data_IF_202050192112
#
_entry.id   IF_202050192112
#
_cell.length_a   1.000
_cell.length_b   1.000
_cell.length_c   1.000
_cell.angle_alpha   90.00
_cell.angle_beta   90.00
_cell.angle_gamma   90.00
#
_symmetry.space_group_name_H-M   'P 1'
#
loop_
_entity.id
_entity.type
_entity.pdbx_description
1 polymer ?
#
# COMPACT_ATOMS: atom_id res chain seq x y z
N UNK A 1 -11.23 -27.00 4.61
CA UNK A 1 -9.81 -26.41 3.44
C UNK A 1 -9.56 -24.86 3.85
N UNK A 2 -7.71 -25.25 4.08
CA UNK A 2 -6.98 -23.57 4.64
C UNK A 2 -6.89 -22.97 3.27
N UNK A 3 -7.24 -21.35 3.24
CA UNK A 3 -7.45 -20.83 2.92
C UNK A 3 -6.04 -19.79 2.77
N UNK A 4 -5.03 -20.01 1.79
CA UNK A 4 -4.02 -19.48 1.70
C UNK A 4 -4.08 -17.71 0.97
N UNK A 5 -3.49 -16.37 1.51
CA UNK A 5 -3.78 -15.59 1.34
C UNK A 5 -1.92 -15.34 0.80
N UNK A 6 -2.05 -14.20 -0.43
CA UNK A 6 -0.72 -13.96 -0.79
C UNK A 6 -0.86 -12.06 -0.66
N UNK A 7 -1.50 -11.59 -0.64
CA UNK A 7 -1.80 -10.03 -0.44
C UNK A 7 -2.49 -10.08 0.78
N UNK A 8 -2.57 -8.58 1.51
CA UNK A 8 -3.41 -8.12 2.28
C UNK A 8 -3.50 -6.36 2.12
N UNK A 9 -4.41 -5.65 2.00
CA UNK A 9 -4.55 -4.17 1.98
C UNK A 9 -5.82 -4.22 3.00
N UNK A 10 -5.27 -2.89 3.71
CA UNK A 10 -6.50 -2.21 4.86
C UNK A 10 -7.00 -1.01 4.41
N UNK A 11 -8.31 -1.02 4.94
CA UNK A 11 -8.60 0.12 4.69
C UNK A 11 -9.61 0.29 5.65
N UNK A 12 -9.53 1.72 7.02
CA UNK A 12 -10.55 1.75 8.04
C UNK A 12 -10.98 0.62 8.68
N UNK A 13 -9.89 -0.04 8.90
CA UNK A 13 -10.22 -1.48 9.46
C UNK A 13 -10.71 -2.38 9.32
N UNK A 14 -10.89 -2.24 7.89
CA UNK A 14 -11.44 -3.74 6.90
C UNK A 14 -10.24 -4.11 6.08
N UNK A 15 -10.01 -5.29 5.99
CA UNK A 15 -9.12 -5.96 4.87
C UNK A 15 -9.38 -6.40 4.12
N UNK A 16 -8.73 -6.25 2.72
CA UNK A 16 -8.91 -7.09 1.58
C UNK A 16 -7.72 -8.00 1.41
N UNK A 17 -8.09 -9.09 1.42
CA UNK A 17 -7.04 -9.80 1.41
C UNK A 17 -7.25 -10.66 -0.45
N UNK A 18 -5.99 -11.23 -1.27
CA UNK A 18 -6.02 -11.97 -1.97
C UNK A 18 -4.86 -13.26 -2.22
N UNK A 19 -6.24 -14.13 -2.13
CA UNK A 19 -6.07 -15.39 -2.49
C UNK A 19 -4.68 -16.23 -3.23
N UNK A 20 -3.50 -17.03 -2.65
CA UNK A 20 -2.59 -17.03 -3.08
C UNK A 20 -2.52 -18.16 -4.78
N UNK A 21 -3.72 -18.39 -5.01
CA UNK A 21 -3.72 -18.68 -6.35
C UNK A 21 -4.40 -17.84 -6.98
N UNK A 22 -4.70 -16.62 -6.52
CA UNK A 22 -5.51 -15.76 -7.23
C UNK A 22 -6.10 -16.08 -7.99
N UNK A 23 -7.30 -16.64 -7.16
CA UNK A 23 -8.69 -16.99 -7.78
C UNK A 23 -9.61 -16.18 -7.23
N UNK A 24 -9.72 -15.54 -6.10
CA UNK A 24 -10.96 -15.37 -5.36
C UNK A 24 -9.79 -13.71 -4.67
N UNK A 25 -10.92 -12.74 -4.28
CA UNK A 25 -10.76 -11.46 -3.16
C UNK A 25 -11.46 -12.14 -2.45
N UNK A 26 -11.28 -11.84 -1.32
CA UNK A 26 -12.37 -11.33 0.14
C UNK A 26 -12.04 -9.98 0.54
N UNK A 27 -13.20 -9.37 1.19
CA UNK A 27 -13.15 -8.13 2.30
C UNK A 27 -13.81 -8.71 3.39
N UNK A 28 -12.41 -8.53 3.72
CA UNK A 28 -12.91 -9.18 5.70
C UNK A 28 -13.38 -7.92 6.71
N UNK A 29 -13.70 -8.25 7.77
CA UNK A 29 -14.06 -6.88 9.23
C UNK A 29 -13.19 -8.44 10.04
N UNK A 30 -12.09 -8.30 10.64
CA UNK A 30 -11.70 -9.13 11.17
C UNK A 30 -12.47 -8.83 12.91
N UNK A 31 -13.09 -7.76 13.12
CA UNK A 31 -13.63 -7.38 14.32
C UNK A 31 -15.34 -7.98 14.29
N UNK A 32 -15.84 -7.40 13.21
CA UNK A 32 -17.13 -8.31 13.30
C UNK A 32 -17.01 -10.33 12.58
N UNK A 33 -15.46 -10.32 12.28
CA UNK A 33 -16.06 -11.91 11.37
C UNK A 33 -16.76 -11.73 10.36
N UNK A 34 -17.46 -10.39 10.09
CA UNK A 34 -17.74 -10.61 8.58
C UNK A 34 -17.59 -10.61 7.38
N UNK A 35 -17.32 -11.81 6.48
CA UNK A 35 -17.07 -11.52 5.00
C UNK A 35 -17.46 -11.53 3.55
N UNK A 36 -16.90 -10.75 2.74
CA UNK A 36 -17.20 -10.95 1.68
C UNK A 36 -16.75 -11.32 0.21
N UNK A 37 -16.75 -12.83 -0.10
CA UNK A 37 -16.22 -12.22 -1.54
C UNK A 37 -16.62 -11.95 -2.50
N UNK A 38 -15.40 -11.87 -3.58
CA UNK A 38 -15.60 -10.44 -4.36
C UNK A 38 -15.35 -11.98 -5.86
N UNK A 39 -16.14 -11.85 -6.35
CA UNK A 39 -16.02 -12.56 -7.98
C UNK A 39 -15.01 -11.33 -9.37
N UNK A 40 -14.30 -12.26 -9.90
CA UNK A 40 -13.01 -11.71 -10.73
C UNK A 40 -14.84 -10.92 -12.07
N UNK A 41 -14.07 -10.10 -12.62
CA UNK A 41 -14.92 -9.53 -14.00
C UNK A 41 -14.97 -10.50 -14.76
N UNK A 42 -16.52 -10.34 -15.02
CA UNK A 42 -16.56 -11.64 -16.50
C UNK A 42 -15.63 -11.46 -17.54
N UNK A 43 -14.95 -12.66 -18.04
CA UNK A 43 -13.87 -12.95 -18.90
C UNK A 43 -12.48 -12.77 -18.44
N UNK A 44 -12.33 -12.44 -17.44
CA UNK A 44 -11.18 -11.82 -16.89
C UNK A 44 -10.40 -13.31 -15.49
N UNK A 45 -9.69 -13.75 -15.20
CA UNK A 45 -8.84 -13.94 -14.17
C UNK A 45 -7.91 -13.02 -14.07
N UNK A 46 -7.43 -13.13 -12.55
CA UNK A 46 -6.96 -12.25 -11.75
C UNK A 46 -5.32 -12.72 -12.28
N UNK A 47 -4.62 -11.76 -12.33
CA UNK A 47 -3.51 -11.78 -12.78
C UNK A 47 -2.31 -11.46 -11.53
N UNK A 48 -1.18 -12.10 -12.21
CA UNK A 48 0.18 -11.74 -11.07
C UNK A 48 0.44 -10.51 -10.87
N UNK A 49 0.35 -9.74 -12.20
CA UNK A 49 0.52 -8.09 -12.30
C UNK A 49 -0.58 -7.32 -11.64
N UNK A 50 -1.62 -7.96 -11.56
CA UNK A 50 -2.85 -7.30 -10.82
C UNK A 50 -2.48 -6.25 -9.25
N UNK A 51 -2.74 -5.53 -9.17
CA UNK A 51 -2.50 -4.13 -8.06
C UNK A 51 -4.16 -4.28 -7.89
N UNK A 52 -4.20 -4.30 -6.48
CA UNK A 52 -4.95 -3.63 -5.93
C UNK A 52 -5.41 -2.49 -4.70
N UNK A 53 -6.54 -1.92 -4.31
CA UNK A 53 -6.49 -1.05 -3.23
C UNK A 53 -7.83 -1.32 -2.72
N UNK A 54 -7.98 -1.28 -1.25
CA UNK A 54 -9.15 -1.09 -0.92
C UNK A 54 -9.79 0.70 -0.04
N UNK A 55 -11.08 0.89 -0.52
CA UNK A 55 -10.98 2.27 -0.17
C UNK A 55 -12.99 2.21 -0.19
N UNK A 56 -13.48 3.68 -0.15
CA UNK A 56 -14.84 4.00 0.18
C UNK A 56 -15.16 5.16 -0.47
N UNK A 57 -16.83 5.61 -0.65
CA UNK A 57 -17.06 6.76 -1.23
C UNK A 57 -18.24 7.08 0.32
N UNK A 58 -18.08 8.02 1.08
CA UNK A 58 -19.29 8.68 1.81
C UNK A 58 -20.53 9.02 1.18
N UNK A 59 -21.30 8.25 0.85
CA UNK A 59 -23.10 8.43 0.41
C UNK A 59 -23.52 9.68 1.32
N UNK A 60 -23.75 10.75 0.67
CA UNK A 60 -24.35 12.10 1.61
C UNK A 60 -25.88 11.67 1.53
N UNK A 61 -26.78 10.36 1.76
CA UNK A 61 -27.87 10.49 2.72
C UNK A 61 -28.57 10.86 3.34
N UNK A 62 -29.88 11.84 3.77
CA UNK A 62 -29.87 12.33 4.29
C UNK A 62 -30.56 11.36 5.98
N UNK A 63 -30.27 10.61 5.65
CA UNK A 63 -30.94 9.65 6.87
C UNK A 63 -29.95 8.35 7.32
N UNK A 64 -28.74 8.26 6.40
CA UNK A 64 -28.00 7.63 6.48
C UNK A 64 -26.47 7.77 6.29
N UNK A 65 -25.63 7.65 6.86
CA UNK A 65 -24.03 7.89 6.51
C UNK A 65 -23.47 6.33 6.33
N UNK A 66 -23.68 6.16 5.26
CA UNK A 66 -23.14 4.31 4.67
C UNK A 66 -21.89 4.91 3.79
N UNK A 67 -20.73 4.33 3.98
CA UNK A 67 -19.61 3.74 3.06
C UNK A 67 -19.65 2.68 2.17
N UNK A 68 -19.54 3.62 0.69
CA UNK A 68 -20.19 2.99 -0.51
C UNK A 68 -18.49 1.79 -0.59
N UNK A 69 -18.02 0.74 0.02
CA UNK A 69 -16.70 -0.08 -0.24
C UNK A 69 -16.66 -0.34 -1.88
N UNK A 70 -15.16 -0.28 -2.10
CA UNK A 70 -15.17 -0.43 -3.38
C UNK A 70 -13.86 -0.66 -3.79
N UNK A 71 -13.21 -1.73 -4.37
CA UNK A 71 -12.09 -2.10 -4.64
C UNK A 71 -11.44 -2.05 -6.04
N UNK A 72 -10.68 -0.96 -6.11
CA UNK A 72 -9.50 -0.64 -7.64
C UNK A 72 -9.21 -2.45 -7.62
N UNK A 73 -8.81 -2.08 -9.17
CA UNK A 73 -8.15 -3.04 -9.51
C UNK A 73 -7.37 -2.99 -10.60
N UNK A 74 -6.27 -2.43 -10.78
CA UNK A 74 -5.27 -2.05 -12.27
C UNK A 74 -4.15 -3.36 -11.84
N UNK A 75 -4.00 -2.87 -13.40
CA UNK A 75 -2.69 -3.16 -14.14
C UNK A 75 -2.14 -2.19 -15.15
N UNK A 76 -0.99 -1.99 -15.18
CA UNK A 76 -0.37 -1.10 -16.07
C UNK A 76 1.35 -1.13 -16.23
N UNK A 77 1.46 -2.56 -16.65
CA UNK A 77 2.71 -3.20 -16.97
C UNK A 77 3.12 -3.79 -18.46
N UNK A 78 4.27 -4.30 -18.63
CA UNK A 78 4.56 -5.02 -19.60
C UNK A 78 4.30 -6.21 -19.15
N UNK A 79 3.40 -7.36 -20.22
CA UNK A 79 2.79 -8.51 -20.21
C UNK A 79 4.11 -9.58 -21.14
N UNK A 80 4.92 -10.29 -20.55
CA UNK A 80 6.11 -10.92 -21.61
C UNK A 80 5.13 -12.23 -22.40
N UNK A 81 3.95 -12.36 -22.01
CA UNK A 81 3.02 -13.67 -22.41
C UNK A 81 2.62 -13.12 -24.08
N UNK A 82 2.00 -12.02 -23.75
CA UNK A 82 1.53 -10.88 -25.04
C UNK A 82 2.49 -10.39 -25.96
N UNK A 83 3.23 -9.96 -25.31
CA UNK A 83 4.79 -9.17 -25.67
C UNK A 83 3.95 -7.78 -26.04
N UNK A 84 3.60 -7.30 -25.08
CA UNK A 84 2.97 -5.99 -25.09
C UNK A 84 2.11 -5.47 -23.66
N UNK A 85 2.16 -4.13 -24.00
CA UNK A 85 1.88 -3.08 -22.43
C UNK A 85 0.52 -3.97 -22.40
N UNK A 86 0.01 -3.77 -20.96
CA UNK A 86 -1.21 -4.05 -20.99
C UNK A 86 -1.68 -3.22 -19.88
N UNK A 87 -2.61 -2.17 -19.67
CA UNK A 87 -3.08 -1.24 -19.12
C UNK A 87 -5.03 -1.47 -18.93
N UNK A 88 -5.12 -1.61 -17.65
CA UNK A 88 -6.53 -1.93 -17.37
C UNK A 88 -6.62 -1.27 -16.18
N UNK A 89 -8.19 -0.71 -16.01
CA UNK A 89 -8.20 -0.03 -14.34
C UNK A 89 -9.94 -0.14 -14.37
N UNK A 90 -9.89 -0.89 -13.34
CA UNK A 90 -11.53 -2.07 -12.78
C UNK A 90 -11.83 -1.50 -11.53
N UNK A 91 -13.26 -0.88 -11.35
CA UNK A 91 -13.75 -0.78 -10.30
C UNK A 91 -14.66 -1.86 -9.62
N UNK A 92 -15.07 -2.06 -8.23
CA UNK A 92 -15.85 -2.91 -7.97
C UNK A 92 -16.39 -2.24 -7.22
N UNK A 93 -17.84 -2.25 -7.00
CA UNK A 93 -18.62 -1.93 -6.26
C UNK A 93 -19.27 -2.69 -5.37
N UNK A 94 -19.05 -2.66 -3.77
CA UNK A 94 -19.89 -3.72 -3.10
C UNK A 94 -20.84 -3.78 -3.05
N UNK A 95 -22.02 -2.59 -3.63
CA UNK A 95 -23.27 -2.13 -2.90
C UNK A 95 -24.12 -2.79 -4.39
N UNK A 96 -23.79 -2.44 -5.09
CA UNK A 96 -24.09 -2.68 -6.94
C UNK A 96 -23.66 -4.38 -7.01
N UNK A 97 -23.11 -5.02 -6.51
CA UNK A 97 -22.12 -5.93 -6.84
C UNK A 97 -21.51 -6.16 -8.11
N UNK A 98 -21.15 -5.37 -8.71
CA UNK A 98 -20.24 -5.06 -10.06
C UNK A 98 -19.54 -4.42 -10.35
N UNK A 99 -18.41 -4.59 -11.15
CA UNK A 99 -17.81 -4.17 -11.65
C UNK A 99 -18.08 -2.92 -12.69
N UNK A 100 -16.75 -2.08 -12.85
CA UNK A 100 -16.90 -1.48 -13.91
C UNK A 100 -15.55 -0.93 -14.43
N UNK A 101 -15.51 -0.62 -15.50
CA UNK A 101 -13.98 0.02 -16.07
C UNK A 101 -13.94 1.65 -15.63
N UNK A 102 -12.72 2.01 -15.63
CA UNK A 102 -12.40 3.46 -15.08
C UNK A 102 -11.78 3.94 -16.31
N UNK A 103 -12.39 4.80 -16.59
CA UNK A 103 -12.25 5.08 -18.38
C UNK A 103 -11.39 6.14 -18.49
N UNK A 104 -10.53 6.92 -17.41
CA UNK A 104 -10.05 7.98 -17.44
C UNK A 104 -8.14 7.44 -17.33
N UNK A 105 -8.47 6.07 -17.68
CA UNK A 105 -6.64 6.00 -17.41
C UNK A 105 -6.22 5.05 -18.70
N UNK A 106 -6.16 5.64 -20.12
CA UNK A 106 -6.19 4.70 -20.54
C UNK A 106 -4.29 4.36 -21.21
N UNK A 107 -3.55 5.80 -20.45
CA UNK A 107 -2.37 5.43 -20.38
C UNK A 107 -1.71 6.23 -19.08
N UNK A 108 -1.64 5.91 -17.93
CA UNK A 108 -0.95 6.84 -17.29
C UNK A 108 0.68 7.37 -17.61
N UNK A 109 1.17 8.25 -17.41
CA UNK A 109 2.37 9.37 -17.44
C UNK A 109 3.14 8.39 -16.44
N UNK A 110 2.89 7.59 -15.48
CA UNK A 110 3.16 7.36 -14.42
C UNK A 110 3.19 5.90 -14.17
N UNK A 111 4.48 5.24 -13.58
CA UNK A 111 4.35 4.09 -13.06
C UNK A 111 4.37 3.91 -11.42
N UNK A 112 4.14 2.82 -10.89
CA UNK A 112 4.12 2.09 -9.57
C UNK A 112 4.81 1.05 -9.42
N UNK A 113 6.17 1.11 -9.08
CA UNK A 113 6.99 -0.19 -8.46
C UNK A 113 6.31 -1.45 -8.21
N UNK A 114 6.59 -2.61 -8.34
CA UNK A 114 5.75 -3.77 -8.14
C UNK A 114 5.55 -3.95 -6.54
N UNK A 115 6.28 -3.55 -6.04
CA UNK A 115 6.67 -3.89 -4.63
C UNK A 115 5.85 -2.04 -3.29
N UNK A 116 5.72 -1.65 -4.29
CA UNK A 116 4.73 -0.37 -3.57
C UNK A 116 3.63 -0.48 -3.48
N UNK A 117 2.73 -0.80 -2.45
CA UNK A 117 1.47 -1.27 -2.11
C UNK A 117 0.84 0.13 -1.59
N UNK A 118 -0.52 0.04 -1.93
CA UNK A 118 -1.21 1.59 -1.85
C UNK A 118 -1.56 1.51 -0.24
N UNK A 119 -1.29 2.90 0.30
CA UNK A 119 -1.78 2.95 1.48
C UNK A 119 -3.51 3.97 1.38
N UNK A 120 -3.76 2.98 2.26
CA UNK A 120 -5.40 3.40 2.48
C UNK A 120 -5.54 4.47 3.81
N UNK A 121 -5.80 5.82 3.86
CA UNK A 121 -5.94 6.87 4.98
C UNK A 121 -7.62 7.29 5.27
N UNK A 122 -7.99 7.36 6.39
CA UNK A 122 -9.65 7.96 6.66
C UNK A 122 -10.00 8.86 5.53
N UNK A 123 -10.88 8.23 5.32
CA UNK A 123 -11.46 9.24 3.68
C UNK A 123 -11.86 8.11 2.55
N UNK A 124 -11.00 6.90 2.57
CA UNK A 124 -11.53 6.02 2.10
C UNK A 124 -10.48 6.28 0.53
N UNK A 125 -9.64 7.21 0.55
CA UNK A 125 -8.41 7.26 -0.48
C UNK A 125 -7.10 6.40 -0.11
N UNK A 126 -6.61 5.82 -1.57
CA UNK A 126 -5.62 5.35 -1.27
C UNK A 126 -4.27 6.06 -2.23
N UNK A 127 -3.04 5.91 -1.60
CA UNK A 127 -2.26 6.93 -2.12
C UNK A 127 -0.60 5.95 -2.18
N UNK A 128 -0.37 6.23 -3.58
CA UNK A 128 0.68 5.37 -3.99
C UNK A 128 2.05 6.36 -4.23
N UNK A 129 3.37 6.11 -3.79
CA UNK A 129 4.60 6.18 -4.88
C UNK A 129 4.63 5.81 -5.80
N UNK A 130 4.61 6.99 -7.21
CA UNK A 130 4.52 6.80 -8.27
C UNK A 130 6.02 7.91 -9.12
N UNK A 131 6.44 7.10 -9.75
CA UNK A 131 7.66 7.95 -11.04
C UNK A 131 7.19 7.99 -12.27
N UNK A 132 7.29 8.69 -12.94
CA UNK A 132 7.09 9.19 -14.38
C UNK A 132 7.99 8.08 -15.63
N UNK A 133 7.11 7.82 -16.38
CA UNK A 133 7.59 6.53 -17.27
C UNK A 133 8.50 6.94 -18.07
N UNK A 134 8.93 8.33 -18.38
CA UNK A 134 9.91 8.72 -19.18
C UNK A 134 11.25 9.30 -18.65
N UNK A 135 12.37 8.77 -19.74
CA UNK A 135 13.72 9.07 -19.73
C UNK A 135 14.44 10.55 -19.70
N UNK A 136 15.03 11.06 -18.45
CA UNK A 136 15.19 11.06 -17.59
C UNK A 136 14.89 10.04 -17.16
N UNK A 137 14.36 9.63 -15.64
CA UNK A 137 13.65 9.22 -14.55
C UNK A 137 14.05 10.44 -14.08
N UNK A 138 12.49 10.91 -13.68
CA UNK A 138 12.25 12.07 -12.71
C UNK A 138 11.58 11.96 -11.09
N UNK A 139 12.39 12.92 -10.05
CA UNK A 139 11.52 12.21 -9.36
C UNK A 139 10.39 11.84 -8.57
N UNK A 140 10.31 10.52 -7.34
CA UNK A 140 8.79 10.14 -7.15
C UNK A 140 7.75 11.60 -6.87
N UNK A 141 6.78 10.98 -7.07
CA UNK A 141 5.62 11.49 -6.23
C UNK A 141 4.12 11.28 -5.66
N UNK A 142 3.70 11.85 -4.99
CA UNK A 142 2.43 10.91 -4.77
C UNK A 142 1.20 11.18 -5.79
N UNK A 143 0.53 9.63 -6.15
CA UNK A 143 -0.60 10.03 -6.55
C UNK A 143 -1.78 9.19 -5.91
N UNK A 144 -2.55 10.19 -6.06
CA UNK A 144 -3.95 9.42 -4.85
C UNK A 144 -4.99 8.83 -5.81
N UNK A 145 -5.60 7.54 -5.50
CA UNK A 145 -6.72 7.52 -6.27
C UNK A 145 -8.30 7.93 -5.10
N UNK A 146 -9.13 8.71 -5.96
CA UNK A 146 -9.90 8.74 -4.98
C UNK A 146 -11.37 8.57 -5.18
N UNK A 147 -11.40 7.49 -4.62
CA UNK A 147 -12.72 6.60 -4.66
C UNK A 147 -14.27 7.01 -4.33
N UNK A 148 -14.57 9.05 -4.53
CA UNK A 148 -15.71 9.11 -4.41
C UNK A 148 -16.24 10.00 -5.83
N UNK A 149 -15.08 10.33 -6.34
CA UNK A 149 -14.88 10.60 -8.06
C UNK A 149 -14.59 9.26 -8.93
N UNK A 150 -14.06 8.39 -8.24
CA UNK A 150 -13.48 7.12 -8.77
C UNK A 150 -11.80 7.46 -9.97
N UNK A 151 -11.03 8.68 -9.86
CA UNK A 151 -9.99 8.93 -10.56
C UNK A 151 -9.37 9.06 -9.87
N UNK A 152 -7.77 9.49 -10.57
CA UNK A 152 -6.61 9.37 -10.00
C UNK A 152 -6.59 11.23 -9.94
N UNK A 153 -6.01 11.85 -8.66
CA UNK A 153 -5.92 13.02 -8.45
C UNK A 153 -4.53 13.73 -9.39
N UNK A 154 -4.43 14.76 -9.30
CA UNK A 154 -3.02 15.45 -9.60
C UNK A 154 -1.69 14.56 -8.95
N UNK A 155 -0.78 15.12 -9.16
CA UNK A 155 0.66 14.75 -8.17
C UNK A 155 1.03 15.67 -7.32
N UNK A 156 1.02 15.04 -6.40
CA UNK A 156 1.32 15.46 -4.98
C UNK A 156 2.84 15.40 -4.74
N UNK A 157 3.44 16.60 -4.37
CA UNK A 157 4.97 16.47 -4.07
C UNK A 157 5.53 15.66 -2.73
N UNK A 158 6.53 14.96 -3.08
CA UNK A 158 6.75 14.28 -1.88
C UNK A 158 7.77 15.38 -1.10
N UNK A 159 8.36 15.41 0.45
CA UNK A 159 8.86 16.27 1.13
C UNK A 159 10.71 16.66 0.79
N UNK A 160 10.98 15.67 -0.25
CA UNK A 160 12.46 15.45 -1.07
C UNK A 160 12.41 15.23 -2.46
N UNK A 161 13.46 15.33 -3.07
CA UNK A 161 13.53 15.11 -4.14
C UNK A 161 13.95 13.43 -4.43
N UNK A 162 13.69 12.49 -4.75
CA UNK A 162 14.32 11.52 -4.84
C UNK A 162 15.47 11.32 -5.83
N UNK A 163 16.44 10.47 -5.71
CA UNK A 163 17.32 10.11 -6.73
C UNK A 163 17.40 8.84 -7.14
N UNK A 164 18.26 8.31 -7.75
CA UNK A 164 18.41 6.81 -8.35
C UNK A 164 18.69 5.79 -6.98
N UNK A 165 18.50 4.52 -7.18
CA UNK A 165 18.37 3.76 -5.94
C UNK A 165 17.87 3.98 -4.63
N UNK A 166 17.13 5.08 -4.53
CA UNK A 166 16.58 5.76 -3.06
C UNK A 166 15.10 4.64 -2.99
N UNK A 167 15.09 3.67 -1.51
CA UNK A 167 14.01 3.60 -1.06
C UNK A 167 12.90 4.05 -0.65
N UNK A 168 11.98 4.52 -1.20
CA UNK A 168 11.16 4.72 -0.64
C UNK A 168 9.48 4.35 -0.07
N UNK A 169 8.87 4.24 0.96
CA UNK A 169 7.85 3.73 1.40
C UNK A 169 6.83 4.21 2.03
N UNK A 170 5.71 4.19 2.01
CA UNK A 170 4.62 5.07 2.86
C UNK A 170 3.72 4.06 3.87
N UNK A 171 3.48 4.76 4.86
CA UNK A 171 2.70 4.08 6.15
C UNK A 171 1.41 5.54 6.45
N UNK A 172 0.07 4.64 6.79
CA UNK A 172 -0.44 5.06 7.55
C UNK A 172 -0.25 5.44 9.34
N UNK A 173 -0.18 6.96 9.80
CA UNK A 173 -0.11 7.12 11.10
C UNK A 173 -1.54 8.00 11.72
N UNK A 174 -2.22 6.57 12.74
CA UNK A 174 -3.36 7.23 13.38
C UNK A 174 -4.22 6.91 12.06
N UNK A 175 -4.74 6.45 11.16
CA UNK A 175 -5.34 6.51 9.93
C UNK A 175 -5.35 8.49 9.02
N UNK A 176 -5.39 8.84 9.99
CA UNK A 176 -5.64 10.24 9.40
C UNK A 176 -4.32 10.57 8.51
N UNK A 177 -3.12 10.56 9.02
CA UNK A 177 -1.89 11.08 8.40
C UNK A 177 -1.02 9.83 7.57
N UNK A 178 -0.05 10.38 6.36
CA UNK A 178 0.55 9.62 5.55
C UNK A 178 2.03 10.00 6.56
N UNK A 179 2.63 9.10 6.23
CA UNK A 179 4.17 8.70 6.51
C UNK A 179 4.84 8.48 5.38
N UNK A 180 6.08 8.77 4.82
CA UNK A 180 6.98 8.60 3.81
C UNK A 180 7.98 8.45 4.58
N UNK A 181 8.53 7.44 4.13
CA UNK A 181 9.95 6.98 4.23
C UNK A 181 11.10 7.16 3.21
N UNK A 182 12.26 7.54 3.23
CA UNK A 182 12.99 7.56 2.37
C UNK A 182 14.32 7.20 2.96
N UNK A 183 14.85 5.92 2.34
CA UNK A 183 16.15 6.00 2.49
C UNK A 183 17.35 6.19 1.05
N UNK A 184 18.73 7.19 1.74
CA UNK A 184 19.52 7.14 0.94
C UNK A 184 20.29 5.85 0.87
N UNK A 185 21.05 5.08 -0.22
CA UNK A 185 21.81 3.78 -0.22
C UNK A 185 23.26 4.92 -0.86
N UNK A 186 23.80 5.64 -0.50
CA UNK A 186 25.31 5.93 -1.54
C UNK A 186 25.78 4.81 -0.85
N UNK A 187 27.25 4.74 -1.64
CA UNK A 187 28.47 4.36 -1.28
C UNK A 187 29.15 5.51 -0.23
N UNK A 188 28.50 6.38 0.43
CA UNK A 188 28.95 7.60 1.28
C UNK A 188 28.16 7.51 2.31
N UNK A 189 26.68 7.16 1.98
CA UNK A 189 25.91 7.64 2.76
C UNK A 189 24.63 6.95 2.25
N UNK A 190 24.49 6.34 4.39
CA UNK A 190 23.26 5.21 4.13
C UNK A 190 22.63 6.15 5.56
N UNK A 191 21.39 7.09 5.11
CA UNK A 191 19.99 7.69 5.93
C UNK A 191 18.58 7.21 5.88
N UNK A 192 18.19 6.88 6.79
CA UNK A 192 16.47 6.83 6.91
C UNK A 192 15.93 8.11 7.04
N UNK A 193 15.31 8.37 6.57
CA UNK A 193 14.35 10.04 7.05
C UNK A 193 12.75 9.43 6.76
N UNK A 194 12.36 10.06 8.15
CA UNK A 194 10.85 9.61 8.04
C UNK A 194 10.17 11.16 8.14
N UNK A 195 8.99 11.50 7.40
CA UNK A 195 8.40 12.78 7.22
C UNK A 195 7.20 12.10 7.20
N UNK A 196 5.75 13.25 8.36
CA UNK A 196 4.35 12.81 7.97
C UNK A 196 3.66 14.01 7.80
N UNK A 197 2.53 13.93 7.34
CA UNK A 197 2.05 14.58 6.86
C UNK A 197 1.04 15.56 7.30
N UNK A 198 1.00 17.13 7.44
CA UNK A 198 -0.21 18.27 8.43
C UNK A 198 -0.84 17.99 8.23
N UNK A 199 -1.96 17.73 6.62
CA UNK A 199 -2.77 17.82 5.66
C UNK A 199 -2.56 16.86 4.79
N UNK A 200 -3.66 16.28 4.37
CA UNK A 200 -3.54 15.14 3.08
C UNK A 200 -4.88 15.11 2.67
N UNK A 201 -5.06 15.10 1.47
CA UNK A 201 -6.09 15.27 0.40
C UNK A 201 -5.84 14.77 -0.86
N UNK A 202 -7.46 14.35 -1.26
CA UNK A 202 -7.15 13.97 -3.26
C UNK A 202 -5.89 14.86 -3.63
N UNK A 203 -6.38 16.05 -3.73
CA UNK A 203 -5.39 16.67 -4.57
C UNK A 203 -4.56 18.31 -3.57
N UNK A 204 -3.68 17.48 -1.78
CA UNK A 204 -3.54 18.61 -1.76
C UNK A 204 -2.37 17.72 -0.62
N UNK A 205 -1.12 18.44 -0.27
CA UNK A 205 -0.52 17.58 0.58
C UNK A 205 0.48 18.60 1.15
N UNK A 206 0.31 18.64 2.50
CA UNK A 206 1.50 18.93 3.12
C UNK A 206 2.57 18.45 4.27
N UNK A 207 3.00 18.70 4.67
CA UNK A 207 4.19 17.78 5.26
C UNK A 207 4.82 18.49 6.71
N UNK A 208 4.70 17.78 7.85
CA UNK A 208 5.01 18.29 9.42
C UNK A 208 6.46 17.88 8.97
N UNK A 209 7.35 18.93 9.65
CA UNK A 209 8.77 18.83 9.98
C UNK A 209 8.99 17.22 10.15
N UNK A 210 10.02 17.05 9.48
CA UNK A 210 11.29 16.06 9.56
C UNK A 210 10.57 14.92 11.01
N UNK A 211 10.12 13.74 10.90
CA UNK A 211 9.61 13.48 12.06
C UNK A 211 10.72 12.41 12.55
N UNK A 212 11.78 11.41 11.55
CA UNK A 212 13.19 10.94 12.25
C UNK A 212 13.98 11.16 11.43
N UNK A 213 15.18 11.28 11.74
CA UNK A 213 16.39 11.24 10.62
C UNK A 213 17.66 10.19 11.41
N UNK A 214 17.93 9.02 10.69
CA UNK A 214 18.99 8.41 11.70
C UNK A 214 20.05 8.08 10.55
N UNK A 215 21.56 8.02 10.90
CA UNK A 215 22.40 7.25 9.98
C UNK A 215 22.77 6.11 10.18
N UNK A 216 22.47 5.30 8.98
CA UNK A 216 22.34 3.70 9.38
C UNK A 216 23.83 2.71 8.76
N UNK A 217 24.73 3.95 8.79
CA UNK A 217 26.12 3.49 8.08
C UNK A 217 26.64 2.32 9.28
N UNK A 218 26.59 3.07 10.17
CA UNK A 218 27.64 2.32 11.36
C UNK A 218 26.76 1.53 12.10
N UNK A 219 25.44 0.95 11.50
CA UNK A 219 24.04 0.25 12.91
C UNK A 219 24.02 -1.11 12.06
N UNK A 220 24.13 -1.06 10.41
CA UNK A 220 23.53 -1.85 9.75
C UNK A 220 23.67 -1.99 8.00
N UNK A 221 23.95 -1.16 7.48
CA UNK A 221 25.49 -0.85 6.41
C UNK A 221 24.60 -1.32 5.29
N UNK A 222 23.42 -1.21 5.05
CA UNK A 222 22.70 -2.18 4.03
C UNK A 222 21.45 -1.42 3.66
N UNK A 223 20.91 -1.63 2.42
CA UNK A 223 19.08 -1.15 2.45
C UNK A 223 18.29 -2.08 1.86
N UNK A 224 17.04 -1.24 2.87
CA UNK A 224 15.51 -2.00 2.27
C UNK A 224 15.32 -2.11 0.97
N UNK A 225 14.82 -3.70 1.36
CA UNK A 225 14.49 -3.89 -0.27
C UNK A 225 13.00 -3.68 -0.44
N UNK A 226 12.43 -4.36 -0.17
CA UNK A 226 10.72 -3.65 0.03
C UNK A 226 9.99 -3.73 1.20
N UNK A 227 11.16 -3.04 2.41
CA UNK A 227 11.05 -2.66 3.80
C UNK A 227 9.04 -1.96 3.88
N UNK A 228 8.39 -2.42 4.84
CA UNK A 228 7.01 -1.91 5.13
C UNK A 228 7.17 -1.33 6.78
N UNK A 229 6.77 0.09 6.66
CA UNK A 229 6.86 0.46 8.19
C UNK A 229 5.75 1.04 8.86
N UNK A 230 5.86 1.34 10.15
CA UNK A 230 4.81 1.86 10.86
C UNK A 230 5.33 2.99 11.61
N UNK A 231 5.18 4.04 12.56
CA UNK A 231 5.39 4.78 13.44
C UNK A 231 4.99 4.87 14.78
N UNK A 232 5.47 5.03 15.91
CA UNK A 232 5.19 5.19 17.12
C UNK A 232 5.24 6.83 17.24
N UNK A 233 4.56 7.68 17.08
CA UNK A 233 4.75 9.20 17.47
C UNK A 233 4.80 9.27 19.14
N UNK A 234 4.65 8.74 20.04
CA UNK A 234 5.17 8.96 21.67
C UNK A 234 5.96 8.66 22.30
N UNK A 235 6.59 7.35 21.34
CA UNK A 235 7.75 7.23 21.29
C UNK A 235 8.98 7.28 20.58
N UNK A 236 8.55 7.98 19.88
CA UNK A 236 9.47 8.20 18.73
C UNK A 236 10.45 7.31 17.88
N UNK A 237 9.88 6.54 17.53
CA UNK A 237 10.60 5.84 16.64
C UNK A 237 9.82 5.10 15.16
N UNK A 238 10.44 4.60 14.75
CA UNK A 238 10.17 3.92 13.67
C UNK A 238 10.85 2.18 13.82
N UNK A 239 9.41 1.42 13.26
CA UNK A 239 9.67 0.29 13.14
C UNK A 239 9.57 -0.11 11.33
N UNK A 240 10.55 -0.64 10.62
CA UNK A 240 10.68 -1.05 9.88
C UNK A 240 11.45 -2.56 9.79
N UNK A 241 9.82 -3.09 8.41
CA UNK A 241 10.00 -4.94 8.76
C UNK A 241 10.65 -4.98 7.23
N UNK A 242 11.29 -5.84 6.91
CA UNK A 242 12.06 -6.28 6.16
C UNK A 242 12.61 -7.55 6.25
N UNK A 243 13.25 -8.16 4.64
CA UNK A 243 14.08 -9.85 4.89
C UNK A 243 15.00 -9.34 5.38
N UNK A 244 15.80 -9.87 5.94
CA UNK A 244 17.60 -10.27 6.22
C UNK A 244 18.50 -9.68 5.34
N UNK A 245 18.58 -8.55 4.74
CA UNK A 245 19.20 -8.48 3.02
C UNK A 245 20.71 -9.06 3.75
N UNK A 246 21.34 -9.31 4.72
CA UNK A 246 22.94 -9.99 4.99
C UNK A 246 23.17 -11.23 4.69
N UNK A 247 22.21 -12.01 4.10
CA UNK A 247 22.15 -13.01 3.53
C UNK A 247 21.51 -13.54 1.84
N UNK A 248 22.53 -14.04 1.51
CA UNK A 248 22.33 -14.82 -0.03
C UNK A 248 20.72 -15.49 0.12
N UNK A 249 19.70 -15.09 -1.09
CA UNK A 249 17.85 -15.83 -0.43
C UNK A 249 17.42 -15.71 0.64
N UNK A 250 17.48 -13.99 1.01
CA UNK A 250 16.82 -13.73 2.68
C UNK A 250 15.34 -14.69 2.42
N UNK A 251 15.37 -15.55 3.94
CA UNK A 251 13.97 -16.19 4.07
C UNK A 251 13.64 -15.69 5.43
N UNK A 252 14.53 -15.22 6.21
CA UNK A 252 14.47 -14.78 7.45
C UNK A 252 13.88 -13.45 7.69
N UNK A 253 12.70 -12.68 8.32
CA UNK A 253 11.73 -11.70 8.69
C UNK A 253 12.54 -11.00 9.91
N UNK A 254 13.02 -9.45 9.69
CA UNK A 254 13.66 -9.18 10.81
C UNK A 254 12.44 -7.44 10.75
N UNK A 255 12.51 -6.66 12.08
CA UNK A 255 12.00 -6.13 12.36
C UNK A 255 13.13 -4.87 12.97
N UNK A 256 13.39 -3.83 12.39
CA UNK A 256 14.18 -2.75 12.70
C UNK A 256 13.39 -1.68 13.69
N UNK A 257 13.71 -1.57 14.69
CA UNK A 257 13.56 -0.37 15.72
C UNK A 257 14.67 0.59 15.51
N UNK A 258 14.14 1.86 14.64
CA UNK A 258 15.00 2.80 14.41
C UNK A 258 14.39 3.90 16.07
N UNK A 259 15.11 4.62 16.40
CA UNK A 259 15.16 5.79 17.62
C UNK A 259 15.96 7.29 17.01
N UNK A 260 16.21 8.09 17.95
CA UNK A 260 16.31 9.21 17.35
C UNK A 260 18.47 8.86 17.74
N UNK A 261 18.91 9.62 17.14
CA UNK A 261 20.36 9.28 17.78
C UNK A 261 21.04 8.57 17.19
N UNK A 262 20.63 7.24 15.90
CA UNK A 262 20.88 5.93 15.71
C UNK A 262 20.86 5.04 16.26
N UNK A 263 19.53 5.23 17.57
CA UNK A 263 19.57 3.85 18.26
C UNK A 263 18.72 3.27 17.23
N UNK A 264 19.38 1.98 16.74
CA UNK A 264 18.66 0.91 16.27
C UNK A 264 18.62 -0.62 17.40
N UNK A 265 17.35 -1.45 17.06
CA UNK A 265 17.34 -2.35 17.66
C UNK A 265 16.57 -3.75 16.64
N UNK A 266 17.20 -4.54 16.92
CA UNK A 266 16.90 -5.93 15.78
C UNK A 266 16.09 -6.31 16.49
N UNK A 267 15.20 -6.80 15.46
CA UNK A 267 13.63 -8.04 16.25
C UNK A 267 13.82 -9.25 14.87
N UNK A 268 14.15 -10.69 15.67
CA UNK A 268 13.80 -11.76 14.65
C UNK A 268 12.17 -12.33 14.47
N UNK A 269 11.68 -12.33 13.26
CA UNK A 269 10.27 -12.03 13.42
C UNK A 269 10.20 -13.69 12.84
N UNK A 270 11.01 -14.22 12.57
CA UNK A 270 11.16 -15.80 12.05
C UNK A 270 11.35 -15.79 10.67
N UNK A 271 11.02 -17.47 10.02
CA UNK A 271 11.61 -17.43 8.25
C UNK A 271 10.05 -17.70 7.77
N UNK A 272 9.83 -17.11 6.51
CA UNK A 272 9.25 -17.00 5.68
C UNK A 272 9.26 -18.24 4.32
N UNK A 273 8.00 -19.25 4.59
CA UNK A 273 8.53 -19.88 3.44
C UNK A 273 8.59 -20.26 1.99
N UNK A 274 8.51 -18.42 1.88
CA UNK A 274 8.49 -18.07 0.23
C UNK A 274 9.80 -17.13 0.38
N UNK A 275 10.42 -16.94 -0.61
CA UNK A 275 11.51 -15.96 -0.92
C UNK A 275 10.78 -14.71 -1.39
N UNK A 276 10.02 -14.62 -1.91
CA UNK A 276 9.33 -13.65 -2.75
C UNK A 276 8.28 -13.25 -1.82
N UNK A 277 7.75 -13.34 -0.44
CA UNK A 277 6.48 -13.17 0.15
C UNK A 277 7.61 -12.13 1.65
N UNK A 278 7.43 -10.60 1.32
CA UNK A 278 7.96 -9.88 2.22
C UNK A 278 7.11 -9.33 3.89
N UNK A 279 7.64 -8.76 4.39
CA UNK A 279 7.09 -9.17 5.70
C UNK A 279 6.15 -7.64 5.49
N UNK A 280 5.05 -7.13 5.76
CA UNK A 280 4.26 -6.42 5.90
C UNK A 280 3.39 -5.93 7.57
N UNK A 281 3.80 -4.38 7.41
CA UNK A 281 3.21 -3.94 8.78
C UNK A 281 1.66 -3.22 8.38
N UNK A 282 0.45 -3.26 8.28
CA UNK A 282 -0.38 -1.98 9.02
C UNK A 282 -0.62 -1.75 10.19
N UNK A 283 -0.90 -0.50 10.41
CA UNK A 283 -1.69 0.20 11.30
C UNK A 283 -2.86 -0.11 11.21
N UNK A 284 -3.35 -1.22 11.19
CA UNK A 284 -4.37 -1.32 11.73
C UNK A 284 -5.22 -1.58 13.30
N UNK A 285 -6.89 -0.37 12.44
CA UNK A 285 -7.48 0.06 13.24
C UNK A 285 -8.77 -0.86 13.13
N UNK A 286 -9.00 -1.44 14.42
CA UNK A 286 -10.21 -1.78 14.72
C UNK A 286 -11.78 -1.00 14.25
N UNK A 287 -12.57 -1.53 13.24
CA UNK A 287 -13.86 -0.78 12.88
C UNK A 287 -14.94 -1.51 12.73
N UNK A 288 -16.04 -0.86 13.70
CA UNK A 288 -16.95 -1.04 13.43
C UNK A 288 -18.13 -1.67 12.57
N UNK A 289 -17.58 -1.02 10.94
CA UNK A 289 -17.62 -0.83 10.04
C UNK A 289 -18.42 -2.34 9.22
N UNK A 290 -19.79 -1.79 8.73
CA UNK A 290 -20.39 -2.64 8.24
C UNK A 290 -20.15 -3.50 6.52
N UNK A 291 -20.13 -4.75 6.36
CA UNK A 291 -20.05 -5.25 4.67
C UNK A 291 -20.98 -5.38 4.59
N UNK A 292 -21.82 -4.59 3.57
CA UNK A 292 -23.38 -4.72 2.84
C UNK A 292 -23.63 -6.10 2.17
N UNK A 293 -24.71 -7.17 3.22
CA UNK A 293 -24.89 -8.82 2.56
C UNK A 293 -25.45 -8.86 1.54
N UNK A 294 -25.52 -8.05 0.27
CA UNK A 294 -26.09 -8.68 -0.93
C UNK A 294 -24.92 -9.36 -1.27
N UNK A 295 -25.16 -10.49 -1.25
CA UNK A 295 -23.67 -12.01 -1.60
C UNK A 295 -23.67 -13.25 -0.69
N UNK A 296 -23.64 -14.76 -0.91
CA UNK A 296 -24.05 -15.70 -0.51
C UNK A 296 -22.61 -15.51 0.30
N UNK A 297 -22.76 -15.65 1.48
CA UNK A 297 -22.87 -16.34 2.61
C UNK A 297 -21.42 -17.50 2.39
N UNK A 298 -20.22 -17.56 2.62
CA UNK A 298 -19.25 -18.60 3.11
C UNK A 298 -18.66 -18.09 4.25
N UNK A 299 -18.42 -18.76 5.99
CA UNK A 299 -17.77 -18.53 6.71
C UNK A 299 -16.35 -18.95 6.02
N UNK A 300 -15.26 -18.33 6.93
CA UNK A 300 -13.47 -18.56 6.72
C UNK A 300 -13.56 -19.88 7.65
#
# INVERSE_FOLDING_TARGET
DRIEISQIFHCSGLLLCITKDKSRLVVWNPCSGQTRWIEPPRNSYYDILDRYALGYEMKKDKYSQRPSLKVLRFVDDYDPRVNRRVTKFEIYNLNSNSWKVVDCVNDPDWEIESHHYGVSIKGGNTYWCARQKHDPPRPDFLICFDFTTERFGPRLPLPFRTFWEETVTLSSVGETQLAVLCQKSTSLVFTVKIWITSEIGPNTVSWRKLFLAADMKPLIGFQFMYGSFFVDEKKKVAVVVDKDSNRYHPTRNMAYIIGKKGYVKQVDLGESRNLNCFPRVCSFVPSSMQINHRGNHNTL
#
